data_IF_650780040083
#
_entry.id   IF_650780040083
#
_cell.length_a   1.000
_cell.length_b   1.000
_cell.length_c   1.000
_cell.angle_alpha   90.00
_cell.angle_beta   90.00
_cell.angle_gamma   90.00
#
_symmetry.space_group_name_H-M   'P 1'
#
loop_
_entity.id
_entity.type
_entity.pdbx_description
1 polymer ?
#
# COMPACT_ATOMS: atom_id res chain seq x y z
N UNK A 1 -13.16 12.99 -0.06
CA UNK A 1 -12.87 14.16 0.43
C UNK A 1 -12.54 14.13 2.33
N UNK A 2 -13.26 12.94 2.80
CA UNK A 2 -12.52 12.97 4.40
C UNK A 2 -11.43 12.78 4.44
N UNK A 3 -10.80 10.98 3.88
CA UNK A 3 -9.70 10.72 3.70
C UNK A 3 -8.55 12.35 3.70
N UNK A 4 -8.88 12.56 3.10
CA UNK A 4 -7.53 13.82 2.47
C UNK A 4 -7.84 14.78 3.54
N UNK A 5 -8.90 15.16 4.59
CA UNK A 5 -8.67 16.14 5.44
C UNK A 5 -8.47 15.28 7.08
N UNK A 6 -8.04 14.13 7.31
CA UNK A 6 -7.98 13.47 7.75
C UNK A 6 -6.24 13.03 8.02
N UNK A 7 -5.41 13.10 7.08
CA UNK A 7 -4.35 12.54 6.65
C UNK A 7 -3.38 13.19 6.36
N UNK A 8 -3.49 14.51 5.09
CA UNK A 8 -2.93 15.18 4.17
C UNK A 8 -2.37 16.05 5.07
N UNK A 9 -3.06 16.72 6.18
CA UNK A 9 -2.20 17.82 6.79
C UNK A 9 -0.86 17.61 7.57
N UNK A 10 -0.87 15.81 8.10
CA UNK A 10 -0.01 15.78 8.72
C UNK A 10 1.29 14.90 8.00
N UNK A 11 0.96 14.03 6.50
CA UNK A 11 1.74 13.71 6.13
C UNK A 11 2.61 15.20 5.45
N UNK A 12 1.62 16.20 5.19
CA UNK A 12 2.63 16.94 4.05
C UNK A 12 3.44 17.87 5.21
N UNK A 13 2.72 18.02 6.93
CA UNK A 13 3.54 18.60 8.05
C UNK A 13 4.85 18.02 7.91
N UNK A 14 5.13 16.95 7.38
CA UNK A 14 6.21 15.86 8.07
C UNK A 14 5.93 15.14 9.64
N UNK A 15 4.43 15.37 10.24
CA UNK A 15 4.73 14.23 10.67
C UNK A 15 4.14 12.77 10.56
N UNK A 16 4.38 12.70 9.52
CA UNK A 16 3.82 11.18 9.29
C UNK A 16 5.12 10.39 8.31
N UNK A 17 5.65 9.46 8.49
CA UNK A 17 6.84 9.07 7.07
C UNK A 17 5.91 8.09 6.30
N UNK A 18 5.94 8.51 5.39
CA UNK A 18 4.81 7.18 4.15
C UNK A 18 6.21 6.79 3.29
N UNK A 19 5.45 4.74 3.52
CA UNK A 19 5.93 4.00 2.23
C UNK A 19 5.06 3.84 1.02
N UNK A 20 5.78 3.82 -0.49
CA UNK A 20 4.48 3.47 -1.17
C UNK A 20 4.96 1.79 -1.77
N UNK A 21 4.18 0.80 -1.42
CA UNK A 21 4.07 -0.13 -1.54
C UNK A 21 3.86 -0.64 -2.66
N UNK A 22 4.53 -0.69 -4.26
CA UNK A 22 4.01 -0.97 -5.48
C UNK A 22 4.81 -2.57 -5.70
N UNK A 23 6.16 -2.77 -5.36
CA UNK A 23 6.92 -3.52 -6.10
C UNK A 23 6.97 -4.67 -5.37
N UNK A 24 7.03 -6.03 -6.06
CA UNK A 24 7.13 -7.88 -5.45
C UNK A 24 7.75 -8.25 -5.79
N UNK A 25 8.84 -9.03 -5.00
CA UNK A 25 9.84 -10.03 -5.34
C UNK A 25 9.68 -10.56 -7.05
N UNK A 26 8.45 -10.98 -7.83
CA UNK A 26 8.33 -11.15 -8.65
C UNK A 26 7.42 -10.43 -9.95
N UNK A 27 7.41 -9.31 -9.48
CA UNK A 27 6.74 -7.93 -10.32
C UNK A 27 7.27 -6.47 -9.76
N UNK A 28 8.17 -6.18 -10.77
CA UNK A 28 9.14 -4.85 -10.50
C UNK A 28 8.55 -3.71 -12.03
N UNK A 29 8.79 -3.97 -12.61
CA UNK A 29 8.72 -3.23 -13.83
C UNK A 29 7.33 -3.66 -15.12
N UNK A 30 7.07 -4.76 -14.31
CA UNK A 30 5.68 -5.41 -14.82
C UNK A 30 4.74 -5.07 -13.23
N UNK A 31 4.17 -4.00 -13.17
CA UNK A 31 3.42 -3.57 -11.92
C UNK A 31 2.28 -4.28 -12.03
N UNK A 32 1.50 -4.43 -13.10
CA UNK A 32 0.28 -4.47 -13.31
C UNK A 32 0.01 -6.57 -12.59
N UNK A 33 1.41 -6.92 -13.21
CA UNK A 33 1.79 -8.38 -12.68
C UNK A 33 1.49 -9.05 -11.30
N UNK A 34 1.52 -7.81 -10.45
CA UNK A 34 1.34 -8.26 -9.00
C UNK A 34 0.41 -9.11 -8.46
N UNK A 35 1.15 -9.39 -7.78
CA UNK A 35 0.29 -11.11 -6.66
C UNK A 35 -0.23 -10.84 -5.68
N UNK A 36 0.19 -9.69 -4.83
CA UNK A 36 -0.20 -9.31 -3.29
C UNK A 36 -2.10 -9.35 -3.49
N UNK A 37 -2.66 -10.04 -3.07
CA UNK A 37 -4.38 -9.73 -2.93
C UNK A 37 -4.91 -8.83 -1.81
N UNK A 38 -5.85 -8.42 -2.12
CA UNK A 38 -6.94 -8.14 -1.42
C UNK A 38 -8.58 -8.20 -1.51
N UNK A 39 -8.59 -9.58 -0.23
CA UNK A 39 -10.26 -10.14 -0.13
C UNK A 39 -11.21 -9.13 0.85
N UNK A 40 -12.11 -9.08 0.77
CA UNK A 40 -13.27 -8.44 0.97
C UNK A 40 -13.83 -9.27 2.70
N UNK A 41 -13.54 -9.04 3.84
CA UNK A 41 -14.05 -9.62 5.03
C UNK A 41 -15.10 -8.45 5.80
N UNK A 42 -15.98 -8.83 5.75
CA UNK A 42 -17.12 -7.85 5.87
C UNK A 42 -17.06 -6.01 5.29
N UNK A 43 -16.94 -5.47 6.28
CA UNK A 43 -16.34 -4.29 5.55
C UNK A 43 -15.02 -3.91 5.72
N UNK A 44 -14.18 -5.10 6.13
CA UNK A 44 -12.13 -4.50 5.66
C UNK A 44 -11.85 -5.46 4.69
N UNK A 45 -10.42 -5.03 4.54
CA UNK A 45 -10.05 -5.94 3.73
C UNK A 45 -8.58 -6.67 3.96
N UNK A 46 -8.81 -7.95 3.77
CA UNK A 46 -7.74 -8.80 4.51
C UNK A 46 -6.52 -9.05 2.72
N UNK A 47 -5.38 -8.23 3.59
CA UNK A 47 -4.55 -8.33 2.56
C UNK A 47 -2.99 -9.86 2.46
N UNK A 48 -3.04 -10.58 1.58
CA UNK A 48 -1.80 -11.28 1.48
C UNK A 48 -0.99 -11.36 0.37
N UNK A 49 0.61 -10.98 0.67
CA UNK A 49 1.47 -10.95 -0.21
C UNK A 49 2.33 -10.46 0.15
N UNK A 50 3.55 -10.36 -0.66
CA UNK A 50 4.97 -9.54 -0.13
C UNK A 50 5.54 -8.73 -1.28
N UNK A 51 5.94 -7.50 -0.02
CA UNK A 51 6.31 -6.01 -1.18
C UNK A 51 7.73 -6.24 -0.91
N UNK A 52 8.28 -5.66 -2.08
CA UNK A 52 9.91 -6.02 -1.61
C UNK A 52 10.78 -4.43 -2.10
N UNK A 53 11.82 -4.46 -2.10
CA UNK A 53 12.62 -2.67 -2.17
C UNK A 53 12.00 -1.19 -1.53
N UNK A 54 10.83 -1.51 -0.15
CA UNK A 54 10.15 -0.50 -0.47
C UNK A 54 10.79 0.68 0.70
N UNK A 55 11.03 1.83 0.09
CA UNK A 55 11.80 2.63 1.50
C UNK A 55 10.64 2.90 2.34
N UNK A 56 11.65 3.67 3.53
CA UNK A 56 10.93 3.37 4.48
C UNK A 56 10.23 2.01 5.16
N UNK A 57 10.76 1.08 4.73
CA UNK A 57 9.95 -0.42 5.33
C UNK A 57 10.74 -0.91 6.86
N UNK A 58 9.21 -0.93 7.60
CA UNK A 58 9.55 -1.08 8.68
C UNK A 58 9.98 0.29 9.74
N UNK A 59 9.88 1.27 9.36
CA UNK A 59 9.62 2.88 9.80
C UNK A 59 8.50 3.95 9.52
N UNK A 60 8.19 3.31 8.78
CA UNK A 60 6.77 3.81 8.29
C UNK A 60 5.47 4.07 8.91
N UNK A 61 4.80 5.11 8.94
CA UNK A 61 3.60 5.45 10.47
C UNK A 61 1.99 4.84 8.76
N UNK A 62 2.85 5.08 7.76
CA UNK A 62 1.38 4.33 6.59
C UNK A 62 2.15 3.96 5.57
N UNK A 63 1.32 3.01 5.03
CA UNK A 63 1.92 2.28 3.76
C UNK A 63 0.71 2.52 2.57
N UNK A 64 1.32 3.03 2.06
CA UNK A 64 -0.15 3.53 0.53
C UNK A 64 0.15 1.68 -0.19
N UNK A 65 -0.54 0.51 0.05
CA UNK A 65 -0.15 -0.63 -1.13
C UNK A 65 -0.98 -0.83 -2.16
N UNK A 66 -0.50 -1.69 -2.87
CA UNK A 66 -0.86 -1.52 -4.28
C UNK A 66 -1.56 -3.63 -4.09
N UNK A 67 -2.52 -3.64 -4.09
CA UNK A 67 -2.91 -5.10 -4.07
C UNK A 67 -4.01 -5.34 -4.71
N UNK A 68 -4.32 -6.79 -6.07
CA UNK A 68 -5.22 -6.82 -6.04
C UNK A 68 -6.88 -6.96 -5.48
N UNK A 69 -7.83 -6.34 -5.51
CA UNK A 69 -8.88 -6.82 -5.39
C UNK A 69 -10.21 -8.13 -6.28
N UNK A 70 -9.72 -7.96 -7.18
CA UNK A 70 -9.99 -8.98 -8.45
C UNK A 70 -10.40 -8.73 -9.85
N UNK A 71 -10.83 -9.45 -10.41
CA UNK A 71 -10.08 -9.30 -11.90
C UNK A 71 -8.88 -9.94 -12.45
N UNK A 72 -8.48 -10.07 -13.62
CA UNK A 72 -7.19 -10.58 -13.93
C UNK A 72 -5.85 -9.65 -14.03
#
# INVERSE_FOLDING_TARGET
KEQRATWLPAMLGGGLLGSYCLSEPTAGSDAAALATKAVRDGEDWVLTGTKAWITHGGVSDFCTVLARSGGP
#
